data_IF_075708634297
#
_entry.id   IF_075708634297
#
_cell.length_a   1.000
_cell.length_b   1.000
_cell.length_c   1.000
_cell.angle_alpha   90.00
_cell.angle_beta   90.00
_cell.angle_gamma   90.00
#
_symmetry.space_group_name_H-M   'P 1'
#
loop_
_entity.id
_entity.type
_entity.pdbx_description
1 polymer ?
#
# COMPACT_ATOMS: atom_id res chain seq x y z
N UNK A 1 14.13 -40.18 2.98
CA UNK A 1 13.43 -40.73 4.24
C UNK A 1 12.07 -39.62 4.00
N UNK A 2 11.39 -39.81 5.19
CA UNK A 2 10.29 -39.52 5.14
C UNK A 2 10.50 -37.49 5.48
N UNK A 3 10.09 -37.28 4.19
CA UNK A 3 10.11 -35.43 4.04
C UNK A 3 9.34 -34.14 4.86
N UNK A 4 9.17 -33.96 6.24
CA UNK A 4 8.69 -33.29 6.61
C UNK A 4 8.69 -31.57 6.62
N UNK A 5 7.82 -30.88 6.77
CA UNK A 5 7.19 -29.64 6.79
C UNK A 5 8.83 -28.96 7.32
N UNK A 6 9.35 -29.04 7.82
CA UNK A 6 10.53 -28.76 9.06
C UNK A 6 11.73 -28.76 7.79
N UNK A 7 11.81 -30.11 7.64
CA UNK A 7 13.07 -30.70 6.63
C UNK A 7 13.60 -29.68 5.48
N UNK A 8 12.26 -29.56 5.07
CA UNK A 8 11.86 -28.25 3.59
C UNK A 8 12.07 -27.09 4.43
N UNK A 9 11.46 -26.65 5.11
CA UNK A 9 12.24 -25.16 5.40
C UNK A 9 13.58 -25.27 5.89
N UNK A 10 14.27 -26.00 6.32
CA UNK A 10 15.32 -26.27 6.83
C UNK A 10 16.67 -25.71 5.41
N UNK A 11 16.17 -26.69 4.54
CA UNK A 11 16.63 -26.79 3.46
C UNK A 11 16.79 -26.10 2.12
N UNK A 12 15.55 -25.47 2.31
CA UNK A 12 15.21 -24.39 1.41
C UNK A 12 16.08 -22.67 1.98
N UNK A 13 16.12 -22.73 3.17
CA UNK A 13 16.69 -21.73 4.36
C UNK A 13 18.46 -22.05 3.24
N UNK A 14 18.88 -22.88 3.80
CA UNK A 14 20.06 -22.83 3.21
C UNK A 14 20.10 -22.88 1.86
N UNK A 15 19.52 -23.02 0.99
CA UNK A 15 19.66 -23.24 -0.37
C UNK A 15 19.36 -21.73 -0.62
N UNK A 16 18.33 -20.48 0.15
CA UNK A 16 18.68 -18.94 -0.06
C UNK A 16 19.71 -18.30 0.23
N UNK A 17 20.41 -19.17 1.31
CA UNK A 17 21.78 -18.61 2.43
C UNK A 17 22.83 -18.24 1.45
N UNK A 18 22.71 -19.27 0.68
CA UNK A 18 23.62 -19.96 -0.30
C UNK A 18 24.06 -19.03 -1.44
N UNK A 19 22.48 -18.69 -2.20
CA UNK A 19 22.75 -17.29 -3.07
C UNK A 19 22.27 -16.42 -3.14
N UNK A 20 22.37 -15.71 -1.71
CA UNK A 20 22.70 -14.85 -1.23
C UNK A 20 20.87 -13.77 -1.38
N UNK A 21 19.86 -14.92 -0.95
CA UNK A 21 18.42 -14.55 -0.84
C UNK A 21 18.20 -13.98 0.28
N UNK A 22 18.05 -12.60 0.40
CA UNK A 22 17.40 -12.15 1.77
C UNK A 22 16.26 -12.71 2.32
N UNK A 23 16.29 -12.83 3.87
CA UNK A 23 15.08 -13.43 4.04
C UNK A 23 14.96 -14.73 3.97
N UNK A 24 15.78 -15.26 3.94
CA UNK A 24 16.15 -17.35 3.75
C UNK A 24 15.03 -17.84 4.88
N UNK A 25 15.17 -17.64 5.76
CA UNK A 25 14.11 -18.51 6.60
C UNK A 25 12.79 -18.32 6.41
N UNK A 26 12.21 -16.96 6.56
CA UNK A 26 10.95 -16.30 6.57
C UNK A 26 10.45 -16.43 4.72
N UNK A 27 11.05 -16.48 3.82
CA UNK A 27 10.79 -16.87 2.69
C UNK A 27 10.28 -18.55 2.25
N UNK A 28 11.37 -19.75 2.89
CA UNK A 28 11.48 -21.00 3.01
C UNK A 28 9.57 -20.92 4.09
N UNK A 29 9.64 -20.29 4.77
CA UNK A 29 8.59 -20.76 5.72
C UNK A 29 7.15 -20.12 5.44
N UNK A 30 7.09 -18.93 4.77
CA UNK A 30 5.80 -18.75 4.22
C UNK A 30 5.57 -19.67 2.53
N UNK A 31 6.70 -20.19 2.02
CA UNK A 31 6.17 -21.10 0.77
C UNK A 31 5.83 -22.08 1.22
N UNK A 32 6.21 -22.74 2.41
CA UNK A 32 5.98 -24.24 2.56
C UNK A 32 4.56 -23.72 3.56
N UNK A 33 4.26 -23.07 4.14
CA UNK A 33 2.93 -22.46 4.90
C UNK A 33 1.46 -22.60 3.73
N UNK A 34 2.30 -21.55 3.00
CA UNK A 34 1.19 -21.31 1.78
C UNK A 34 0.66 -22.94 0.85
N UNK A 35 1.84 -23.79 0.65
CA UNK A 35 1.63 -25.20 -0.08
C UNK A 35 0.76 -26.00 0.90
N UNK A 36 0.90 -25.66 2.61
CA UNK A 36 0.39 -26.20 3.18
C UNK A 36 -1.16 -26.00 3.73
N UNK A 37 -1.66 -24.83 2.72
CA UNK A 37 -3.06 -23.96 3.23
C UNK A 37 -2.72 -22.99 4.26
N UNK A 38 -1.63 -22.89 5.03
CA UNK A 38 -1.60 -22.18 6.15
C UNK A 38 -1.30 -20.79 6.27
N UNK A 39 -2.03 -19.56 6.22
CA UNK A 39 -1.36 -18.17 6.44
C UNK A 39 0.30 -17.87 7.14
N UNK A 40 0.87 -18.81 8.15
CA UNK A 40 1.78 -18.88 8.95
C UNK A 40 2.86 -19.89 9.22
N UNK A 41 3.97 -20.08 9.07
CA UNK A 41 4.37 -21.38 9.76
C UNK A 41 4.10 -22.30 10.71
N UNK A 42 3.53 -20.98 11.73
CA UNK A 42 3.11 -20.88 13.34
C UNK A 42 2.32 -21.17 13.58
N UNK A 43 1.34 -21.13 12.22
CA UNK A 43 -0.06 -21.19 12.66
C UNK A 43 -0.42 -22.76 12.36
N UNK A 44 0.34 -23.35 11.45
CA UNK A 44 0.39 -25.07 11.55
C UNK A 44 0.26 -25.71 12.59
N UNK A 45 -0.95 -27.21 12.58
CA UNK A 45 -1.15 -27.72 13.70
C UNK A 45 0.38 -29.18 13.87
N UNK A 46 0.44 -29.43 15.06
CA UNK A 46 1.26 -30.77 15.40
C UNK A 46 1.23 -31.47 14.10
N UNK A 47 0.18 -31.93 13.57
CA UNK A 47 0.01 -33.16 13.36
C UNK A 47 0.32 -32.77 11.68
N UNK A 48 0.44 -31.35 11.24
CA UNK A 48 0.62 -31.30 9.95
C UNK A 48 2.09 -30.89 9.82
N UNK A 49 3.10 -30.77 10.86
CA UNK A 49 4.36 -30.30 10.71
C UNK A 49 5.36 -31.92 10.98
N UNK A 50 4.16 -32.82 11.42
CA UNK A 50 4.72 -34.57 11.58
C UNK A 50 4.19 -35.36 10.51
N UNK A 51 3.02 -34.80 9.36
CA UNK A 51 2.78 -35.46 8.56
C UNK A 51 3.62 -35.25 7.17
N UNK A 52 4.41 -36.42 6.94
CA UNK A 52 5.16 -36.59 5.51
C UNK A 52 4.65 -35.74 4.57
N UNK A 53 5.40 -34.81 4.09
CA UNK A 53 4.93 -34.28 2.06
C UNK A 53 4.43 -35.08 1.37
N UNK A 54 3.51 -34.61 0.29
CA UNK A 54 3.25 -35.33 -0.68
C UNK A 54 4.07 -35.11 -1.74
N UNK A 55 4.13 -35.76 -2.97
CA UNK A 55 4.95 -35.47 -4.16
C UNK A 55 4.82 -34.40 -4.33
N UNK A 56 2.99 -34.12 -4.67
CA UNK A 56 2.80 -32.93 -5.44
C UNK A 56 3.22 -31.87 -4.33
N UNK A 57 2.70 -31.51 -3.31
CA UNK A 57 3.47 -30.69 -2.28
C UNK A 57 4.81 -30.45 -2.60
N UNK A 58 5.33 -31.06 -2.31
CA UNK A 58 7.05 -31.35 -2.65
C UNK A 58 7.18 -30.51 -3.97
N UNK A 59 6.83 -30.97 -4.98
CA UNK A 59 7.13 -30.68 -6.48
C UNK A 59 6.34 -29.03 -6.40
N UNK A 60 5.28 -28.30 -5.85
CA UNK A 60 4.57 -27.09 -5.65
C UNK A 60 5.59 -25.90 -4.72
N UNK A 61 6.51 -27.13 -3.69
CA UNK A 61 7.32 -26.07 -3.17
C UNK A 61 8.23 -25.80 -3.60
N UNK A 62 9.10 -26.73 -4.86
CA UNK A 62 10.12 -26.80 -5.47
C UNK A 62 9.86 -25.28 -6.44
N UNK A 63 8.60 -25.46 -6.90
CA UNK A 63 8.66 -24.72 -7.79
C UNK A 63 8.71 -23.14 -7.53
N UNK A 64 7.79 -22.93 -6.43
CA UNK A 64 7.91 -21.58 -5.69
C UNK A 64 9.31 -21.34 -5.27
N UNK A 65 10.11 -21.92 -4.42
CA UNK A 65 11.62 -22.13 -4.13
C UNK A 65 12.62 -21.47 -5.25
N UNK A 66 12.00 -21.91 -6.77
CA UNK A 66 12.72 -22.06 -7.72
C UNK A 66 12.48 -20.14 -8.45
N UNK A 67 11.09 -19.43 -8.50
CA UNK A 67 11.04 -18.43 -8.54
C UNK A 67 11.63 -17.55 -7.53
N UNK A 68 11.40 -17.76 -5.97
CA UNK A 68 12.53 -17.11 -5.15
C UNK A 68 13.94 -17.20 -5.43
N UNK A 69 14.28 -18.22 -6.45
CA UNK A 69 15.92 -18.33 -6.55
C UNK A 69 16.27 -17.05 -7.60
N UNK A 70 15.09 -16.62 -7.99
CA UNK A 70 15.37 -15.75 -9.58
C UNK A 70 15.37 -14.68 -8.74
N UNK A 71 15.40 -13.92 -7.29
CA UNK A 71 15.38 -13.01 -6.21
C UNK A 71 13.79 -12.29 -6.37
N UNK A 72 12.67 -13.34 -6.96
CA UNK A 72 11.32 -12.80 -6.56
C UNK A 72 10.71 -12.18 -5.66
N UNK A 73 10.37 -11.42 -5.17
CA UNK A 73 10.27 -11.09 -3.99
C UNK A 73 8.85 -12.28 -3.07
N UNK A 74 8.90 -12.34 -2.00
CA UNK A 74 7.91 -13.72 -1.28
C UNK A 74 7.10 -13.75 -1.86
N UNK A 75 6.22 -11.98 -1.78
CA UNK A 75 4.71 -11.50 -1.94
C UNK A 75 4.22 -12.04 -3.86
N UNK A 76 5.00 -11.78 -4.63
CA UNK A 76 4.93 -12.11 -6.26
C UNK A 76 5.02 -13.42 -5.89
N UNK A 77 6.36 -14.92 -5.80
CA UNK A 77 6.26 -16.21 -5.12
C UNK A 77 4.73 -16.51 -5.00
N UNK A 78 4.16 -16.11 -4.06
CA UNK A 78 2.42 -16.88 -3.52
C UNK A 78 1.64 -15.83 -4.34
N UNK A 79 1.77 -14.63 -4.83
CA UNK A 79 0.79 -14.07 -5.61
C UNK A 79 -0.33 -13.77 -4.80
N UNK A 80 -0.21 -13.33 -3.90
CA UNK A 80 -0.87 -12.79 -2.33
C UNK A 80 -0.14 -12.32 -1.55
N UNK A 81 -0.78 -11.54 -0.53
CA UNK A 81 0.14 -10.93 0.84
C UNK A 81 -0.61 -9.97 1.36
N UNK A 82 -0.92 -10.60 2.49
CA UNK A 82 -1.87 -9.25 3.69
C UNK A 82 -1.36 -8.18 3.84
N UNK A 83 -2.45 -7.48 3.97
CA UNK A 83 -1.94 -6.05 4.35
C UNK A 83 -3.30 -5.75 5.23
N UNK A 84 -3.34 -5.29 6.38
CA UNK A 84 -4.17 -5.14 7.83
C UNK A 84 -4.85 -6.33 7.72
N UNK A 85 -6.04 -6.31 7.45
CA UNK A 85 -7.57 -7.14 7.70
C UNK A 85 -7.56 -7.95 6.31
N UNK A 86 -7.19 -7.66 5.36
CA UNK A 86 -7.27 -8.31 3.91
C UNK A 86 -6.19 -9.21 3.35
N UNK A 87 -6.01 -10.05 2.60
CA UNK A 87 -5.37 -10.82 1.38
C UNK A 87 -5.51 -10.18 0.16
N UNK A 88 -4.56 -9.82 0.10
CA UNK A 88 -4.79 -8.61 -1.33
C UNK A 88 -3.99 -9.93 -2.72
N UNK A 89 -4.54 -9.83 -4.09
CA UNK A 89 -3.32 -10.37 -4.98
C UNK A 89 -1.93 -9.28 -5.54
N UNK A 90 -1.21 -10.06 -5.42
CA UNK A 90 0.37 -9.16 -5.92
C UNK A 90 0.26 -9.80 -7.03
N UNK A 91 1.30 -8.79 -7.83
CA UNK A 91 2.00 -9.22 -9.25
C UNK A 91 2.94 -8.18 -9.69
N UNK A 92 3.56 -8.58 -10.31
CA UNK A 92 5.05 -7.48 -10.89
C UNK A 92 3.84 -6.89 -12.16
N UNK A 93 4.34 -6.09 -12.42
CA UNK A 93 4.99 -4.97 -11.40
C UNK A 93 4.70 -4.15 -10.48
N UNK A 94 3.51 -4.40 -10.10
CA UNK A 94 2.51 -3.44 -8.76
C UNK A 94 3.19 -3.39 -8.00
N UNK A 95 3.61 -2.17 -7.19
CA UNK A 95 4.56 -1.73 -6.23
C UNK A 95 3.73 -2.82 -4.92
N UNK A 96 4.89 -3.32 -4.18
CA UNK A 96 4.27 -4.27 -3.05
C UNK A 96 3.75 -3.17 -1.99
N UNK A 97 3.02 -3.24 -1.18
CA UNK A 97 2.43 -2.54 -0.18
C UNK A 97 3.51 -2.95 1.32
N UNK A 98 3.69 -1.80 1.53
CA UNK A 98 4.91 -1.94 2.66
C UNK A 98 4.42 -1.89 4.24
N UNK A 99 4.93 -2.48 4.92
CA UNK A 99 3.97 -2.29 6.51
C UNK A 99 3.80 -1.18 6.94
N UNK A 100 4.88 -0.30 6.81
CA UNK A 100 5.02 0.90 7.38
C UNK A 100 3.53 1.86 6.59
N UNK A 101 2.88 1.39 5.52
CA UNK A 101 1.84 1.82 5.06
C UNK A 101 0.27 1.39 5.78
N UNK A 102 1.03 0.29 6.48
CA UNK A 102 -0.72 0.35 7.04
C UNK A 102 -0.81 0.98 8.37
N UNK A 103 0.03 1.96 8.99
CA UNK A 103 0.01 2.93 9.81
C UNK A 103 -0.75 4.12 9.25
N UNK A 104 -0.70 4.65 7.90
CA UNK A 104 -1.27 5.39 7.28
C UNK A 104 -2.77 5.50 6.69
N UNK A 105 -3.49 4.02 7.01
CA UNK A 105 -4.78 4.02 6.97
C UNK A 105 -5.14 3.84 8.47
N UNK A 106 -4.52 3.37 9.46
CA UNK A 106 -4.98 3.75 10.77
C UNK A 106 -5.30 5.01 11.01
N UNK A 107 -4.34 6.06 10.91
CA UNK A 107 -4.19 7.25 10.75
C UNK A 107 -5.33 7.90 9.89
N UNK A 108 -5.99 8.09 9.03
CA UNK A 108 -6.89 8.21 8.23
C UNK A 108 -8.10 7.80 8.61
N UNK A 109 -8.50 6.67 9.11
CA UNK A 109 -9.38 6.00 9.86
C UNK A 109 -9.78 6.53 11.20
N UNK A 110 -8.51 7.14 12.41
CA UNK A 110 -8.69 7.42 13.22
C UNK A 110 -8.59 9.02 13.30
N UNK A 111 -8.83 9.95 12.28
CA UNK A 111 -9.05 11.28 11.84
C UNK A 111 -10.58 11.81 11.51
N UNK A 112 -11.18 10.66 10.51
CA UNK A 112 -12.10 10.49 10.38
C UNK A 112 -13.25 9.99 11.26
N UNK A 113 -13.25 9.02 12.58
CA UNK A 113 -13.51 8.78 13.62
C UNK A 113 -13.75 9.50 14.10
N UNK A 114 -12.74 10.47 14.66
CA UNK A 114 -12.80 12.12 15.68
C UNK A 114 -13.48 12.57 15.02
N UNK A 115 -13.65 13.23 13.60
CA UNK A 115 -14.98 14.08 12.99
C UNK A 115 -16.10 13.87 13.24
N UNK A 116 -16.48 12.45 12.68
CA UNK A 116 -17.63 11.83 13.11
C UNK A 116 -18.25 11.70 14.56
N UNK A 117 -17.68 11.72 15.46
CA UNK A 117 -18.15 12.13 17.12
C UNK A 117 -17.68 13.35 16.99
N UNK A 118 -17.33 14.21 16.71
CA UNK A 118 -16.70 15.58 16.82
C UNK A 118 -18.21 16.21 16.28
N UNK A 119 -18.83 15.95 15.58
CA UNK A 119 -19.92 16.87 14.80
C UNK A 119 -21.00 16.01 15.03
N UNK A 120 -21.10 15.71 16.12
CA UNK A 120 -22.47 14.77 16.28
C UNK A 120 -23.26 13.85 15.22
N UNK A 121 -22.61 13.78 14.24
CA UNK A 121 -23.05 13.52 12.77
C UNK A 121 -23.61 12.09 13.56
N UNK A 122 -24.41 11.43 14.03
CA UNK A 122 -24.77 9.86 14.45
C UNK A 122 -24.94 10.13 12.64
N UNK A 123 -24.60 8.73 12.08
CA UNK A 123 -24.38 8.42 10.45
C UNK A 123 -26.06 7.99 10.05
N UNK A 124 -26.63 9.51 9.52
CA UNK A 124 -27.70 9.50 9.82
C UNK A 124 -27.85 10.36 8.18
N UNK A 125 -26.68 11.00 7.88
CA UNK A 125 -27.13 11.28 6.32
C UNK A 125 -27.13 10.10 5.47
N UNK A 126 -27.95 10.02 4.14
CA UNK A 126 -28.17 9.34 3.42
C UNK A 126 -27.11 9.26 2.16
N UNK A 127 -26.09 9.79 2.64
CA UNK A 127 -25.28 10.50 2.29
C UNK A 127 -23.77 9.58 2.37
N UNK A 128 -23.45 8.40 1.27
CA UNK A 128 -21.93 8.12 1.81
C UNK A 128 -20.67 8.72 1.91
N UNK A 129 -20.14 8.66 3.14
CA UNK A 129 -19.04 9.28 3.38
C UNK A 129 -18.21 8.98 4.63
N UNK A 130 -16.82 8.83 4.51
CA UNK A 130 -16.04 10.04 3.47
C UNK A 130 -15.92 9.51 2.15
N UNK A 131 -16.07 10.45 1.43
CA UNK A 131 -15.26 10.33 -0.16
C UNK A 131 -14.07 10.39 -0.17
N UNK A 132 -13.03 10.04 -0.56
CA UNK A 132 -11.68 9.49 -0.08
C UNK A 132 -11.35 9.07 -1.72
N UNK A 133 -10.46 9.87 -2.21
CA UNK A 133 -9.42 9.87 -2.92
C UNK A 133 -8.10 9.40 -3.12
N UNK A 134 -7.77 8.00 -3.23
CA UNK A 134 -6.44 7.58 -3.23
C UNK A 134 -5.95 7.79 -4.72
N UNK A 135 -4.65 8.30 -4.51
CA UNK A 135 -3.42 8.79 -5.77
C UNK A 135 -1.86 7.58 -5.49
N UNK A 136 -2.27 6.54 -6.72
CA UNK A 136 -1.06 6.07 -7.01
C UNK A 136 -1.87 4.45 -6.45
N UNK A 137 -2.78 3.74 -6.68
CA UNK A 137 -3.57 3.38 -5.85
C UNK A 137 -2.70 1.97 -5.83
N UNK A 138 -1.70 1.59 -6.74
CA UNK A 138 -1.35 0.13 -6.67
C UNK A 138 -1.63 -1.14 -6.63
N UNK A 139 -1.72 -1.71 -5.30
CA UNK A 139 -2.87 -3.32 -5.47
C UNK A 139 -4.23 -3.02 -4.64
N UNK A 140 -4.56 -1.54 -4.65
CA UNK A 140 -5.53 -1.05 -3.92
C UNK A 140 -5.56 -1.02 -2.73
N UNK A 141 -4.62 -1.58 -1.57
CA UNK A 141 -4.41 -1.85 -0.53
C UNK A 141 -4.82 -0.34 0.66
N UNK A 142 -4.37 0.54 0.04
CA UNK A 142 -4.88 1.71 0.94
C UNK A 142 -6.49 2.16 0.55
N UNK A 143 -6.81 2.38 -0.31
CA UNK A 143 -8.28 2.56 -0.88
C UNK A 143 -9.30 1.19 -0.13
N UNK A 144 -9.16 -0.16 -0.56
CA UNK A 144 -9.47 -1.63 -0.14
C UNK A 144 -9.54 -1.41 1.60
N UNK A 145 -9.11 -1.03 1.67
CA UNK A 145 -8.76 -1.10 3.94
C UNK A 145 -9.65 0.04 4.12
N UNK A 146 -8.98 1.06 3.82
CA UNK A 146 -10.53 2.15 4.07
C UNK A 146 -11.45 2.26 4.01
N UNK A 147 -12.25 1.27 2.63
CA UNK A 147 -13.18 0.91 2.71
C UNK A 147 -14.00 -0.27 3.40
N UNK A 148 -12.91 -1.28 3.26
CA UNK A 148 -13.33 -2.34 4.79
C UNK A 148 -13.57 -1.55 5.63
N UNK A 149 -12.76 -0.93 6.54
CA UNK A 149 -12.60 -0.26 8.24
C UNK A 149 -13.88 1.07 7.88
N UNK A 150 -14.48 1.69 7.12
CA UNK A 150 -15.43 3.07 7.16
C UNK A 150 -16.17 2.21 5.87
N UNK A 151 -17.33 1.51 6.82
CA UNK A 151 -18.07 1.20 5.88
C UNK A 151 -19.05 1.65 4.62
N UNK A 152 -18.82 3.13 5.12
CA UNK A 152 -20.10 4.03 4.58
C UNK A 152 -19.29 5.10 4.11
N UNK A 153 -17.98 4.95 3.47
CA UNK A 153 -16.65 5.43 2.73
C UNK A 153 -17.74 4.95 1.90
N UNK A 154 -16.67 5.73 0.42
CA UNK A 154 -16.70 6.12 -1.13
C UNK A 154 -15.51 6.00 -1.71
N UNK A 155 -14.84 5.58 -2.35
CA UNK A 155 -13.37 5.77 -2.89
C UNK A 155 -12.98 6.07 -4.37
N UNK A 156 -12.40 6.85 -4.51
CA UNK A 156 -11.95 7.05 -6.34
C UNK A 156 -10.28 6.53 -6.01
N UNK A 157 -9.95 5.65 -6.58
CA UNK A 157 -8.68 5.55 -7.03
C UNK A 157 -8.07 5.60 -8.16
N UNK A 158 -7.07 6.24 -8.60
CA UNK A 158 -6.15 6.46 -9.59
C UNK A 158 -5.13 5.77 -9.96
N UNK A 159 -4.41 5.63 -10.27
CA UNK A 159 -3.21 5.22 -10.75
C UNK A 159 -2.55 5.37 -12.27
N UNK A 160 -1.39 5.85 -12.57
CA UNK A 160 -0.60 5.75 -13.99
C UNK A 160 -0.63 4.87 -14.61
N UNK A 161 -0.44 3.37 -13.76
CA UNK A 161 -0.30 2.34 -14.14
C UNK A 161 -1.33 1.26 -14.62
N UNK A 162 -1.95 0.67 -15.81
CA UNK A 162 -2.87 -0.03 -16.11
C UNK A 162 -2.56 -1.26 -15.10
N UNK A 163 -1.19 -1.86 -15.16
CA UNK A 163 -1.07 -3.32 -14.27
C UNK A 163 -1.77 -2.74 -13.11
N UNK A 164 -1.56 -1.90 -12.47
CA UNK A 164 -2.04 -1.44 -10.92
C UNK A 164 -3.69 -0.75 -11.05
N UNK A 165 -4.00 -0.45 -11.66
CA UNK A 165 -5.86 -0.08 -12.16
C UNK A 165 -6.06 -1.55 -12.29
N UNK A 166 -5.61 -2.99 -12.91
CA UNK A 166 -6.33 -3.76 -13.20
C UNK A 166 -6.08 -4.97 -11.74
N UNK A 167 -5.06 -4.86 -11.16
CA UNK A 167 -5.18 -5.67 -9.94
C UNK A 167 -6.19 -5.15 -8.60
N UNK A 168 -6.24 -3.63 -8.78
CA UNK A 168 -7.01 -3.00 -7.85
C UNK A 168 -8.18 -3.00 -7.82
N UNK A 169 -8.68 -3.47 -9.40
CA UNK A 169 -10.15 -3.81 -9.37
C UNK A 169 -10.65 -5.34 -9.28
N UNK A 170 -9.16 -6.25 -9.55
CA UNK A 170 -9.48 -7.68 -9.26
C UNK A 170 -9.46 -7.74 -7.48
N UNK A 171 -8.61 -7.15 -6.91
CA UNK A 171 -8.71 -7.17 -5.86
C UNK A 171 -10.20 -6.61 -4.90
N UNK A 172 -10.94 -5.35 -5.44
CA UNK A 172 -12.20 -4.82 -5.02
C UNK A 172 -13.17 -5.66 -5.17
N UNK A 173 -13.35 -6.16 -6.62
CA UNK A 173 -14.13 -7.59 -7.29
C UNK A 173 -13.85 -9.05 -5.64
N UNK A 174 -12.95 -9.26 -5.78
CA UNK A 174 -12.69 -10.55 -4.68
C UNK A 174 -13.03 -10.32 -3.31
N UNK A 175 -12.52 -8.89 -3.05
CA UNK A 175 -13.29 -8.62 -1.65
C UNK A 175 -14.70 -7.73 -1.70
N UNK A 176 -15.29 -8.02 -2.73
CA UNK A 176 -16.58 -7.59 -2.99
C UNK A 176 -17.14 -6.00 -2.08
N UNK A 177 -16.00 -5.32 -2.52
CA UNK A 177 -15.59 -3.71 -2.49
C UNK A 177 -16.08 -2.71 -3.84
N UNK A 178 -16.21 -3.68 -5.03
CA UNK A 178 -16.48 -3.03 -6.39
C UNK A 178 -17.88 -1.97 -6.05
N UNK A 179 -18.42 -1.69 -5.63
CA UNK A 179 -20.02 -0.88 -5.71
C UNK A 179 -19.33 0.04 -5.09
N UNK A 180 -18.10 0.61 -4.48
CA UNK A 180 -18.27 1.40 -3.34
C UNK A 180 -16.48 1.97 -3.71
N UNK A 181 -15.83 1.61 -4.81
CA UNK A 181 -15.07 2.31 -5.50
C UNK A 181 -14.73 2.74 -6.88
N UNK A 182 -14.51 3.87 -7.54
CA UNK A 182 -14.18 4.36 -8.83
C UNK A 182 -12.99 4.61 -8.97
N UNK A 183 -12.63 3.21 -9.91
CA UNK A 183 -10.96 3.32 -10.40
C UNK A 183 -10.74 3.60 -11.57
N UNK A 184 -9.89 4.97 -11.55
CA UNK A 184 -9.27 5.44 -12.95
C UNK A 184 -7.70 5.18 -13.55
N UNK A 185 -7.52 5.22 -14.60
CA UNK A 185 -6.88 4.96 -14.91
C UNK A 185 -6.00 6.33 -15.42
N UNK A 186 -5.29 6.74 -14.82
CA UNK A 186 -4.81 8.25 -15.34
C UNK A 186 -3.19 8.83 -14.40
N UNK A 187 -2.67 9.76 -14.87
CA UNK A 187 -1.31 10.11 -13.82
C UNK A 187 -1.65 11.77 -13.35
N UNK A 188 -1.49 11.89 -11.95
CA UNK A 188 -1.77 12.96 -11.57
C UNK A 188 -1.44 14.06 -11.98
N UNK A 189 -0.21 14.36 -12.68
CA UNK A 189 0.05 15.32 -13.76
C UNK A 189 -1.05 15.72 -14.65
N UNK A 190 -1.50 14.93 -15.12
CA UNK A 190 -2.33 15.02 -16.46
C UNK A 190 -4.04 15.46 -15.70
N UNK A 191 -4.21 15.01 -14.49
CA UNK A 191 -5.62 15.63 -14.08
C UNK A 191 -6.26 16.57 -13.71
N UNK A 192 -7.22 16.50 -14.07
CA UNK A 192 -8.22 17.93 -13.80
C UNK A 192 -9.20 17.79 -12.91
N UNK A 193 -9.17 18.68 -11.67
CA UNK A 193 -10.37 18.56 -11.15
C UNK A 193 -11.90 17.78 -10.99
N UNK A 194 -12.47 17.91 -12.53
CA UNK A 194 -13.52 17.44 -12.94
C UNK A 194 -13.73 16.14 -13.14
N UNK A 195 -12.91 15.45 -13.44
CA UNK A 195 -12.76 13.75 -12.83
C UNK A 195 -12.87 13.02 -11.69
N UNK A 196 -12.06 13.97 -10.87
CA UNK A 196 -11.67 13.49 -9.81
C UNK A 196 -13.22 13.70 -8.72
N UNK A 197 -14.08 14.58 -9.00
CA UNK A 197 -14.82 14.80 -7.94
C UNK A 197 -16.30 14.32 -8.50
N UNK A 198 -16.69 12.80 -9.16
CA UNK A 198 -17.49 12.13 -9.27
C UNK A 198 -18.50 12.11 -8.36
N UNK A 199 -18.48 11.89 -6.93
CA UNK A 199 -19.32 12.22 -5.49
C UNK A 199 -19.25 13.47 -5.47
N UNK A 200 -18.43 14.27 -6.05
CA UNK A 200 -18.42 16.18 -5.38
C UNK A 200 -16.96 16.35 -4.53
N UNK A 201 -17.16 17.43 -4.00
CA UNK A 201 -15.66 17.74 -2.77
C UNK A 201 -15.56 16.64 -2.39
N UNK A 202 -14.02 16.48 -1.97
CA UNK A 202 -13.61 14.57 -1.36
C UNK A 202 -13.02 15.71 -0.15
N UNK A 203 -13.46 14.26 0.96
CA UNK A 203 -12.94 14.47 2.10
C UNK A 203 -11.63 14.40 2.71
N UNK A 204 -11.14 13.27 2.04
CA UNK A 204 -9.69 12.96 2.36
C UNK A 204 -8.93 12.55 1.04
N UNK A 205 -7.47 13.69 1.21
CA UNK A 205 -6.96 12.81 0.15
C UNK A 205 -5.79 11.94 0.71
N UNK A 206 -5.57 10.55 -0.02
CA UNK A 206 -4.30 9.49 0.67
C UNK A 206 -3.98 9.32 -0.34
N UNK A 207 -2.30 9.08 0.21
CA UNK A 207 -1.44 8.62 -1.06
C UNK A 207 0.10 8.24 -0.62
N UNK A 208 0.52 7.25 -0.99
CA UNK A 208 2.14 6.37 -0.76
C UNK A 208 2.47 6.99 -2.59
N UNK A 209 3.27 8.40 -2.28
CA UNK A 209 3.10 8.51 -3.88
C UNK A 209 4.84 8.00 -3.65
N UNK A 210 5.46 8.29 -5.17
CA UNK A 210 6.60 7.63 -5.85
C UNK A 210 7.41 9.10 -4.73
N UNK A 211 8.25 8.76 -3.59
CA UNK A 211 9.15 9.79 -3.32
C UNK A 211 10.51 9.36 -2.35
N UNK A 212 10.98 8.15 -3.40
CA UNK A 212 12.30 8.11 -3.57
C UNK A 212 13.17 9.05 -4.34
N UNK A 213 14.04 9.83 -3.78
CA UNK A 213 15.11 10.63 -3.97
C UNK A 213 15.97 10.14 -5.23
N UNK A 214 16.32 10.48 -6.68
CA UNK A 214 16.58 9.85 -7.79
C UNK A 214 17.86 9.42 -7.69
N UNK A 215 18.81 10.07 -6.04
CA UNK A 215 19.80 9.74 -5.81
C UNK A 215 20.01 8.00 -5.25
N UNK A 216 19.03 8.10 -4.99
CA UNK A 216 19.04 7.09 -3.52
C UNK A 216 18.72 5.46 -4.64
N UNK A 217 18.18 5.37 -5.99
CA UNK A 217 17.13 5.04 -6.64
C UNK A 217 18.35 3.82 -7.00
N UNK A 218 19.86 4.22 -6.69
CA UNK A 218 20.30 3.03 -7.08
C UNK A 218 20.94 2.15 -6.10
N UNK A 219 20.95 2.74 -5.36
CA UNK A 219 21.00 1.74 -3.68
C UNK A 219 19.84 0.43 -3.60
N UNK A 220 18.75 0.80 -4.25
CA UNK A 220 17.40 0.01 -4.02
C UNK A 220 17.78 -1.40 -4.15
N UNK A 221 17.20 -1.85 -3.64
CA UNK A 221 17.19 -4.26 -3.39
C UNK A 221 17.20 -4.61 -4.75
N UNK A 222 18.12 -5.33 -5.47
CA UNK A 222 17.93 -6.49 -6.43
C UNK A 222 16.25 -6.91 -6.70
N UNK A 223 15.92 -6.83 -5.71
CA UNK A 223 14.48 -7.71 -5.90
C UNK A 223 14.27 -6.44 -5.78
N UNK A 224 13.90 -5.57 -5.99
CA UNK A 224 13.00 -4.31 -6.24
C UNK A 224 13.31 -4.07 -7.61
N UNK A 225 14.46 -3.42 -7.99
CA UNK A 225 15.14 -3.55 -9.35
C UNK A 225 15.04 -4.09 -10.50
N UNK A 226 14.08 -5.36 -10.05
CA UNK A 226 13.95 -6.47 -11.26
C UNK A 226 12.70 -6.76 -11.24
N UNK A 227 12.16 -6.55 -10.31
CA UNK A 227 10.28 -7.13 -10.32
C UNK A 227 9.18 -5.60 -10.16
N UNK A 228 9.81 -4.80 -9.79
CA UNK A 228 8.60 -3.44 -9.70
C UNK A 228 8.81 -2.26 -10.13
N UNK A 229 7.41 -1.69 -9.96
CA UNK A 229 7.98 -0.69 -11.63
C UNK A 229 9.01 0.64 -10.36
N UNK A 230 9.97 1.10 -11.35
CA UNK A 230 10.74 2.03 -10.83
C UNK A 230 10.36 3.36 -10.79
N UNK A 231 8.92 3.71 -11.81
CA UNK A 231 8.45 4.82 -12.03
C UNK A 231 7.33 5.38 -10.77
N UNK A 232 7.02 3.76 -9.43
CA UNK A 232 6.61 3.96 -9.10
C UNK A 232 6.86 4.24 -7.26
N UNK A 233 8.47 4.17 -7.98
CA UNK A 233 9.30 5.03 -6.36
C UNK A 233 9.77 6.05 -6.47
N UNK A 234 10.11 6.40 -7.83
CA UNK A 234 11.38 7.55 -8.14
C UNK A 234 10.35 9.01 -8.04
N UNK A 235 10.54 9.69 -6.96
CA UNK A 235 9.62 10.57 -6.82
C UNK A 235 10.80 11.79 -7.40
N UNK A 236 11.86 12.07 -8.44
CA UNK A 236 12.38 13.01 -8.77
C UNK A 236 14.01 13.42 -8.26
N UNK A 237 14.40 14.33 -8.80
CA UNK A 237 15.75 14.93 -7.88
C UNK A 237 15.76 14.89 -6.45
N UNK A 238 14.32 15.46 -5.80
CA UNK A 238 14.28 15.70 -4.50
C UNK A 238 13.68 14.77 -3.31
N UNK A 239 12.60 14.04 -4.45
CA UNK A 239 11.22 12.90 -4.23
C UNK A 239 10.25 13.49 -4.03
N UNK A 240 10.26 14.66 -4.65
CA UNK A 240 9.36 15.69 -3.97
C UNK A 240 7.81 15.51 -5.51
N UNK A 241 8.71 15.49 -6.31
CA UNK A 241 8.03 15.61 -7.91
C UNK A 241 6.55 15.31 -7.66
N UNK A 242 5.80 13.92 -7.11
CA UNK A 242 4.27 13.76 -6.99
C UNK A 242 3.85 14.84 -6.13
N UNK A 243 4.33 14.33 -4.84
CA UNK A 243 3.96 15.08 -3.36
C UNK A 243 3.35 16.48 -3.82
N UNK A 244 4.00 17.38 -4.62
CA UNK A 244 4.15 18.79 -5.10
C UNK A 244 2.74 18.60 -5.76
N UNK A 245 2.77 17.97 -7.26
CA UNK A 245 1.64 18.03 -8.00
C UNK A 245 0.04 17.87 -6.72
N UNK A 246 0.32 16.35 -5.99
CA UNK A 246 -1.22 16.33 -5.03
C UNK A 246 -1.48 17.47 -4.55
N UNK A 247 -0.27 18.34 -3.77
CA UNK A 247 -0.44 19.65 -3.08
C UNK A 247 -1.29 20.96 -3.95
N UNK A 248 -0.85 20.73 -4.76
CA UNK A 248 -1.56 21.53 -5.88
C UNK A 248 -2.35 21.38 -6.04
N UNK A 249 -3.48 20.76 -6.54
CA UNK A 249 -4.86 19.53 -6.58
C UNK A 249 -5.50 19.90 -5.65
N UNK A 250 -5.08 19.59 -4.55
CA UNK A 250 -5.69 19.61 -3.17
C UNK A 250 -6.67 20.53 -3.32
N UNK A 251 -6.90 21.80 -2.67
CA UNK A 251 -7.64 22.85 -2.65
C UNK A 251 -8.86 23.25 -3.74
N UNK A 252 -8.64 22.36 -4.62
CA UNK A 252 -9.83 22.35 -5.79
C UNK A 252 -10.61 21.15 -5.92
N UNK A 253 -10.40 20.50 -4.90
CA UNK A 253 -10.71 18.80 -4.84
C UNK A 253 -11.54 18.88 -3.60
N UNK A 254 -10.42 19.02 -2.51
CA UNK A 254 -11.32 18.79 -0.61
C UNK A 254 -12.31 19.60 -0.68
N UNK A 255 -13.16 19.44 0.04
CA UNK A 255 -14.03 20.43 1.16
C UNK A 255 -13.06 21.31 2.21
N UNK A 256 -13.84 22.37 2.58
CA UNK A 256 -13.36 22.87 3.90
C UNK A 256 -12.79 21.97 5.10
N UNK A 257 -11.73 21.82 5.48
CA UNK A 257 -11.22 21.08 6.39
C UNK A 257 -10.86 19.83 6.25
N UNK A 258 -11.01 19.67 4.43
CA UNK A 258 -10.38 18.42 4.13
C UNK A 258 -9.21 18.21 4.44
N UNK A 259 -8.92 16.62 4.35
CA UNK A 259 -7.38 16.22 5.00
C UNK A 259 -6.50 15.70 3.85
N UNK A 260 -5.44 15.56 3.63
CA UNK A 260 -4.31 15.09 2.81
C UNK A 260 -3.63 14.17 3.72
N UNK A 261 -3.34 13.68 3.59
CA UNK A 261 -2.35 12.16 3.94
C UNK A 261 -1.47 11.26 3.00
N UNK A 262 -0.45 11.89 3.35
CA UNK A 262 0.81 11.51 2.56
C UNK A 262 2.12 10.36 3.36
N UNK A 263 2.78 8.81 3.18
CA UNK A 263 3.19 8.36 3.25
C UNK A 263 4.81 9.34 2.60
N UNK A 264 5.89 9.67 3.01
CA UNK A 264 7.13 10.58 2.63
C UNK A 264 8.22 10.08 3.35
N UNK A 265 9.19 10.11 2.58
CA UNK A 265 11.13 9.82 2.70
C UNK A 265 11.08 11.28 4.30
N UNK A 266 11.94 10.40 5.28
CA UNK A 266 11.84 11.40 6.84
C UNK A 266 12.94 12.71 6.52
N UNK A 267 13.42 12.86 5.13
CA UNK A 267 13.69 14.51 4.69
C UNK A 267 12.77 15.22 4.38
N UNK A 268 11.59 15.07 3.96
CA UNK A 268 10.48 15.30 3.41
C UNK A 268 9.60 16.22 4.26
N UNK A 269 9.51 16.07 5.30
CA UNK A 269 8.45 17.12 6.43
C UNK A 269 9.00 18.37 5.97
N UNK A 270 10.29 19.12 6.23
CA UNK A 270 10.80 20.30 6.42
C UNK A 270 10.90 20.43 4.90
N UNK A 271 10.76 19.89 4.01
CA UNK A 271 10.51 20.19 2.71
C UNK A 271 9.08 20.72 2.25
N UNK A 272 8.46 20.07 2.56
CA UNK A 272 6.84 20.46 2.37
C UNK A 272 6.65 21.57 2.94
N UNK A 273 6.69 21.30 4.42
CA UNK A 273 6.52 22.93 5.07
C UNK A 273 6.64 23.68 4.53
N UNK A 274 8.34 24.11 4.03
CA UNK A 274 8.73 25.06 3.11
C UNK A 274 7.94 25.36 2.14
N UNK A 275 7.36 24.16 1.54
CA UNK A 275 7.09 24.96 0.15
C UNK A 275 5.52 24.98 0.61
N UNK A 276 4.49 24.52 1.45
CA UNK A 276 3.68 25.08 1.67
C UNK A 276 3.71 26.79 1.95
N UNK A 277 4.76 27.06 2.69
CA UNK A 277 4.95 28.65 3.34
C UNK A 277 4.69 29.49 1.73
N UNK A 278 5.77 29.05 1.09
CA UNK A 278 5.76 29.55 -0.29
C UNK A 278 4.84 29.73 -1.10
N UNK A 279 3.45 28.49 -0.93
CA UNK A 279 2.38 28.69 -1.67
C UNK A 279 0.97 29.00 -0.95
N UNK A 280 0.89 30.18 -0.21
CA UNK A 280 -0.12 30.50 0.77
C UNK A 280 -1.00 30.45 0.31
N UNK A 281 -1.63 30.85 -1.25
CA UNK A 281 -3.15 30.73 -1.91
C UNK A 281 -3.20 29.33 -1.74
N UNK A 282 -2.68 28.19 -1.67
CA UNK A 282 -2.98 26.98 -1.71
C UNK A 282 -3.78 26.39 -0.67
N UNK A 283 -4.00 27.93 0.89
CA UNK A 283 -5.29 27.55 1.91
C UNK A 283 -4.79 25.99 2.81
N UNK A 284 -3.25 25.41 2.42
CA UNK A 284 -2.88 24.05 3.07
C UNK A 284 -2.09 24.55 4.19
N UNK A 285 -2.40 23.77 5.43
CA UNK A 285 -1.31 23.68 6.37
C UNK A 285 -1.08 22.72 7.30
N UNK A 286 0.15 22.44 7.32
CA UNK A 286 0.74 20.89 7.70
C UNK A 286 0.41 20.76 9.27
N UNK A 287 -0.50 19.74 9.32
CA UNK A 287 -1.26 19.72 10.84
C UNK A 287 -0.24 19.07 11.79
N UNK A 288 0.25 17.74 10.98
CA UNK A 288 0.98 17.19 12.33
C UNK A 288 2.17 15.88 11.36
N UNK A 289 2.74 15.57 11.88
CA UNK A 289 4.16 14.67 11.21
C UNK A 289 3.88 13.20 11.97
N UNK A 290 3.62 12.21 11.66
CA UNK A 290 3.28 11.11 11.89
C UNK A 290 4.32 10.39 11.95
N UNK A 291 4.84 9.21 13.08
CA UNK A 291 6.18 8.50 12.81
C UNK A 291 5.43 6.69 12.56
N UNK A 292 6.24 6.53 11.93
CA UNK A 292 6.33 4.74 11.84
C UNK A 292 6.41 4.03 13.12
N UNK A 293 5.80 2.54 13.15
CA UNK A 293 6.52 2.00 14.23
C UNK A 293 8.01 1.85 13.96
N UNK A 294 8.82 2.07 13.34
CA UNK A 294 10.08 2.48 13.80
C UNK A 294 10.93 3.55 14.17
N UNK A 295 10.09 4.78 14.37
CA UNK A 295 9.88 5.86 15.23
C UNK A 295 10.38 6.87 14.01
N UNK A 296 10.39 6.82 12.53
CA UNK A 296 11.08 7.65 11.97
C UNK A 296 9.83 8.57 11.53
N UNK A 297 9.97 9.82 11.00
CA UNK A 297 8.61 10.83 10.74
C UNK A 297 8.57 10.01 9.20
N UNK A 298 7.16 9.67 8.95
CA UNK A 298 6.72 9.08 7.42
C UNK A 298 5.23 9.52 6.83
N UNK A 299 4.77 9.97 7.97
CA UNK A 299 3.39 10.39 7.13
C UNK A 299 3.02 12.04 7.88
N UNK A 300 2.78 12.94 6.56
CA UNK A 300 2.27 14.01 6.80
C UNK A 300 0.46 14.26 6.82
N UNK A 301 0.25 15.04 7.81
CA UNK A 301 -1.32 14.98 8.14
C UNK A 301 -1.62 16.56 7.54
N UNK A 302 -2.10 17.18 6.15
CA UNK A 302 -2.19 18.70 5.69
C UNK A 302 -3.79 18.79 5.55
N UNK A 303 -4.17 20.12 6.02
CA UNK A 303 -5.78 20.39 6.18
C UNK A 303 -5.76 21.39 5.18
N UNK A 304 -6.79 21.41 4.63
CA UNK A 304 -7.36 22.58 3.87
C UNK A 304 -8.17 23.50 4.71
N UNK A 305 -7.33 24.44 4.69
CA UNK A 305 -8.03 26.02 5.59
C UNK A 305 -9.54 26.55 4.95
N UNK A 306 -10.17 27.18 5.97
CA UNK A 306 -11.21 28.21 5.39
C UNK A 306 -10.42 29.60 4.58
N UNK A 307 -11.12 29.60 3.28
CA UNK A 307 -10.67 31.25 2.86
C UNK A 307 -11.05 32.40 3.73
#
# INVERSE_FOLDING_TARGET
GLVTATDVVNYWQKVFERNGIPEARESSQYIVSFVLGAKTFQSLDSKSLCTPLTALQQEQIQQLSNKRLQRMPVQYVLGEWDFQDLTLKMRPPVFIPRPETEDLVSLVVEEESQKCEDSGLCFSAPVPHPVILEIGCGSGAIALSLLYKLPQSRVIAMDKQEAAVDLTRENADRLQLQERIHIIHQDVSHSSAKQLLLWGPIDVIVSNPPYVFHEDMASLDAEILRYEDLDALDGGDDGMRVIKRILALAPSLLKVSGSVFLEVDPRHPDMVEHWLQAHPNLLLTLCAIHKDFCGKPRFLHIQRQSS
#
